data_IF_806225552795
#
_entry.id   IF_806225552795
#
_cell.length_a   1.000
_cell.length_b   1.000
_cell.length_c   1.000
_cell.angle_alpha   90.00
_cell.angle_beta   90.00
_cell.angle_gamma   90.00
#
_symmetry.space_group_name_H-M   'P 1'
#
loop_
_entity.id
_entity.type
_entity.pdbx_description
1 polymer ?
#
# COMPACT_ATOMS: atom_id res chain seq x y z
N UNK A 1 8.81 -53.01 -41.19
CA UNK A 1 7.45 -51.74 -40.42
C UNK A 1 8.56 -50.90 -40.18
N UNK A 2 8.07 -50.11 -41.31
CA UNK A 2 8.93 -48.61 -41.02
C UNK A 2 8.27 -47.42 -40.39
N UNK A 3 8.75 -47.16 -38.87
CA UNK A 3 7.87 -46.26 -38.00
C UNK A 3 8.68 -44.93 -38.08
N UNK A 4 7.43 -44.23 -38.96
CA UNK A 4 7.51 -42.98 -39.08
C UNK A 4 8.04 -42.42 -37.80
N UNK A 5 9.42 -41.74 -37.49
CA UNK A 5 9.71 -40.41 -36.18
C UNK A 5 8.39 -39.45 -36.80
N UNK A 6 7.94 -39.11 -35.37
CA UNK A 6 6.45 -37.79 -35.06
C UNK A 6 7.69 -36.66 -35.90
N UNK A 7 7.67 -36.15 -36.58
CA UNK A 7 7.72 -34.97 -36.83
C UNK A 7 7.83 -33.82 -35.91
N UNK A 8 8.96 -33.17 -35.39
CA UNK A 8 9.59 -32.21 -34.92
C UNK A 8 7.80 -30.88 -34.83
N UNK A 9 7.41 -30.90 -35.44
CA UNK A 9 6.18 -29.86 -36.05
C UNK A 9 4.75 -30.87 -34.86
N UNK A 10 5.23 -32.10 -34.79
CA UNK A 10 3.92 -33.11 -34.27
C UNK A 10 4.55 -32.69 -32.70
N UNK A 11 5.07 -32.61 -32.07
CA UNK A 11 5.78 -32.47 -31.00
C UNK A 11 6.22 -31.10 -30.62
N UNK A 12 5.47 -29.39 -31.30
CA UNK A 12 5.28 -28.60 -30.83
C UNK A 12 4.03 -28.00 -30.59
N UNK A 13 3.00 -29.39 -31.72
CA UNK A 13 1.59 -29.52 -31.30
C UNK A 13 1.22 -30.31 -30.26
N UNK A 14 2.07 -30.88 -29.76
CA UNK A 14 1.71 -31.65 -28.12
C UNK A 14 2.76 -31.06 -27.62
N UNK A 15 3.37 -30.14 -27.09
CA UNK A 15 3.58 -29.27 -26.48
C UNK A 15 1.95 -28.04 -26.19
N UNK A 16 1.39 -28.34 -27.33
CA UNK A 16 0.56 -26.99 -27.06
C UNK A 16 -1.03 -27.51 -26.26
N UNK A 17 -1.20 -28.52 -25.65
CA UNK A 17 -1.92 -28.48 -24.20
C UNK A 17 -1.87 -27.69 -23.38
N UNK A 18 -1.58 -26.35 -23.83
CA UNK A 18 -1.72 -25.48 -23.00
C UNK A 18 -3.31 -25.15 -22.72
N UNK A 19 -3.91 -25.28 -21.38
CA UNK A 19 -5.05 -25.40 -20.69
C UNK A 19 -5.90 -23.93 -21.57
N UNK A 20 -7.17 -24.42 -22.07
CA UNK A 20 -8.16 -23.58 -23.03
C UNK A 20 -8.65 -22.36 -21.60
N UNK A 21 -9.07 -21.19 -21.82
CA UNK A 21 -9.99 -20.21 -20.95
C UNK A 21 -11.18 -21.01 -20.65
N UNK A 22 -11.21 -21.13 -19.93
CA UNK A 22 -12.85 -21.93 -18.76
C UNK A 22 -13.17 -21.13 -17.48
N UNK A 23 -14.24 -20.79 -17.88
CA UNK A 23 -15.29 -19.97 -16.64
C UNK A 23 -14.81 -20.32 -15.37
N UNK A 24 -14.47 -21.41 -14.79
CA UNK A 24 -13.57 -21.76 -13.74
C UNK A 24 -12.47 -20.50 -13.34
N UNK A 25 -11.51 -20.34 -13.89
CA UNK A 25 -9.96 -19.65 -14.73
C UNK A 25 -10.49 -18.43 -14.23
N UNK A 26 -11.44 -17.83 -14.99
CA UNK A 26 -11.56 -16.61 -14.93
C UNK A 26 -12.55 -15.82 -13.38
N UNK A 27 -13.34 -16.65 -13.12
CA UNK A 27 -13.56 -16.59 -11.61
C UNK A 27 -12.98 -16.93 -10.57
N UNK A 28 -11.64 -17.37 -10.79
CA UNK A 28 -11.03 -17.80 -10.09
C UNK A 28 -9.91 -16.04 -10.19
N UNK A 29 -9.40 -15.82 -11.33
CA UNK A 29 -8.96 -14.81 -11.55
C UNK A 29 -9.39 -13.90 -11.04
N UNK A 30 -10.90 -13.56 -11.46
CA UNK A 30 -11.89 -12.02 -10.79
C UNK A 30 -12.01 -12.45 -9.09
N UNK A 31 -12.22 -13.22 -8.79
CA UNK A 31 -11.90 -13.06 -6.95
C UNK A 31 -10.38 -12.71 -6.73
N UNK A 32 -9.61 -13.57 -6.92
CA UNK A 32 -8.28 -12.58 -6.73
C UNK A 32 -8.20 -11.08 -6.99
N UNK A 33 -8.40 -10.99 -8.34
CA UNK A 33 -8.89 -9.29 -8.57
C UNK A 33 -9.50 -8.37 -7.40
N UNK A 34 -10.37 -9.04 -6.82
CA UNK A 34 -11.30 -8.35 -6.01
C UNK A 34 -10.45 -8.31 -4.84
N UNK A 35 -9.60 -9.41 -4.37
CA UNK A 35 -8.99 -9.40 -3.27
C UNK A 35 -7.84 -8.42 -3.41
N UNK A 36 -7.14 -8.56 -4.41
CA UNK A 36 -5.83 -6.81 -4.73
C UNK A 36 -6.85 -5.68 -4.29
N UNK A 37 -7.90 -5.65 -5.53
CA UNK A 37 -9.13 -4.30 -5.05
C UNK A 37 -8.38 -3.66 -3.58
N UNK A 38 -9.08 -4.98 -2.61
CA UNK A 38 -9.38 -4.92 -0.97
C UNK A 38 -8.09 -4.55 -0.38
N UNK A 39 -7.22 -5.28 -0.39
CA UNK A 39 -5.99 -4.94 0.22
C UNK A 39 -5.01 -3.67 -0.56
N UNK A 40 -5.69 -3.66 -2.01
CA UNK A 40 -5.06 -1.92 -2.19
C UNK A 40 -5.78 -0.91 -1.84
N UNK A 41 -6.44 -0.81 -1.23
CA UNK A 41 -7.65 -0.07 -0.53
C UNK A 41 -7.26 0.24 1.01
N UNK A 42 -6.47 -1.04 1.65
CA UNK A 42 -6.28 -1.31 2.84
C UNK A 42 -4.75 -0.77 3.25
N UNK A 43 -4.19 -0.90 2.52
CA UNK A 43 -2.70 -0.26 2.15
C UNK A 43 -2.78 0.92 1.95
N UNK A 44 -3.99 1.57 1.06
CA UNK A 44 -3.99 2.96 1.21
C UNK A 44 -4.34 4.25 1.87
N UNK A 45 -5.56 3.20 2.78
CA UNK A 45 -5.99 3.57 4.36
C UNK A 45 -4.64 3.39 5.07
N UNK A 46 -3.85 2.60 5.21
CA UNK A 46 -2.81 2.60 6.19
C UNK A 46 -1.66 3.71 6.10
N UNK A 47 -1.38 3.99 4.78
CA UNK A 47 -0.51 5.17 4.38
C UNK A 47 -1.08 6.34 5.04
N UNK A 48 -2.55 6.29 4.32
CA UNK A 48 -2.97 8.25 4.91
C UNK A 48 -3.17 8.06 6.40
N UNK A 49 -3.63 7.06 7.06
CA UNK A 49 -3.30 6.99 9.09
C UNK A 49 -2.17 7.65 8.91
N UNK A 50 -1.06 6.83 8.83
CA UNK A 50 0.13 6.85 8.96
C UNK A 50 0.67 8.74 8.34
N UNK A 51 0.44 8.92 7.02
CA UNK A 51 0.83 10.42 6.77
C UNK A 51 -0.02 11.34 7.87
N UNK A 52 -1.35 10.86 8.19
CA UNK A 52 -2.22 11.66 9.04
C UNK A 52 -1.28 11.90 10.65
N UNK A 53 -1.25 10.68 11.41
CA UNK A 53 -0.14 10.45 12.69
C UNK A 53 1.16 11.19 12.86
N UNK A 54 2.13 10.99 11.81
CA UNK A 54 3.23 12.20 11.07
C UNK A 54 3.13 13.37 11.28
N UNK A 55 1.91 13.71 10.39
CA UNK A 55 1.72 15.67 10.09
C UNK A 55 1.06 15.77 11.53
N UNK A 56 0.22 15.39 12.29
CA UNK A 56 -0.14 15.98 13.67
C UNK A 56 0.00 15.96 14.65
N UNK A 57 1.23 14.53 14.77
CA UNK A 57 2.23 14.66 15.69
C UNK A 57 3.70 15.55 15.31
N UNK A 58 3.82 15.67 14.28
CA UNK A 58 5.25 16.55 13.70
C UNK A 58 4.91 18.24 13.74
N UNK A 59 3.87 18.46 13.58
CA UNK A 59 3.55 19.75 12.80
C UNK A 59 3.05 20.69 14.29
N UNK A 60 2.90 20.23 15.26
CA UNK A 60 2.46 21.11 16.63
C UNK A 60 3.77 21.36 17.12
N UNK A 61 4.84 20.61 17.08
CA UNK A 61 6.18 20.43 17.58
C UNK A 61 6.73 21.27 16.84
N UNK A 62 6.86 21.67 15.98
CA UNK A 62 7.47 22.75 14.80
C UNK A 62 6.92 24.09 15.30
N UNK A 63 5.32 24.39 15.50
CA UNK A 63 4.33 25.53 15.67
C UNK A 63 4.78 25.74 17.62
N UNK A 64 5.26 24.92 18.01
CA UNK A 64 5.56 25.86 19.35
C UNK A 64 7.01 26.39 19.61
N UNK A 65 8.00 25.63 18.99
CA UNK A 65 9.01 26.37 18.58
C UNK A 65 8.94 28.19 18.15
N UNK A 66 8.33 27.83 16.54
CA UNK A 66 7.75 29.04 16.00
C UNK A 66 7.30 29.82 17.14
N UNK A 67 6.16 29.63 17.47
CA UNK A 67 5.76 30.96 18.73
C UNK A 67 6.23 30.71 19.86
N UNK A 68 7.36 30.54 20.89
CA UNK A 68 8.37 30.26 21.99
C UNK A 68 9.46 31.55 21.35
N UNK A 69 9.90 31.15 19.90
CA UNK A 69 11.04 32.11 19.44
C UNK A 69 10.87 33.53 19.96
N UNK A 70 9.80 34.34 19.63
CA UNK A 70 9.15 35.62 19.70
C UNK A 70 9.21 36.01 21.10
N UNK A 71 8.44 34.77 22.00
CA UNK A 71 8.13 35.26 23.56
C UNK A 71 9.55 35.15 24.32
N UNK A 72 10.18 34.73 23.75
CA UNK A 72 11.82 34.86 24.58
C UNK A 72 12.28 36.06 24.61
N UNK A 73 12.50 36.40 22.96
CA UNK A 73 12.68 37.80 23.19
C UNK A 73 11.81 39.02 23.98
N UNK A 74 10.86 38.95 23.88
CA UNK A 74 9.62 40.23 24.63
C UNK A 74 9.99 39.70 26.07
N UNK A 75 9.94 38.65 26.78
CA UNK A 75 10.17 38.02 28.07
C UNK A 75 11.27 38.17 28.74
N UNK A 76 12.81 38.13 28.29
CA UNK A 76 13.79 38.23 28.24
C UNK A 76 14.38 38.79 29.68
N UNK A 77 13.47 39.29 30.02
CA UNK A 77 14.11 40.30 31.94
C UNK A 77 13.17 39.17 32.83
N UNK A 78 12.44 38.48 32.52
CA UNK A 78 11.57 37.80 33.24
C UNK A 78 12.23 36.49 33.79
N UNK A 79 12.45 35.86 34.95
CA UNK A 79 13.66 34.68 35.17
C UNK A 79 12.70 33.42 35.40
N UNK A 80 11.10 33.66 35.52
CA UNK A 80 10.16 32.26 34.97
C UNK A 80 9.64 32.27 33.69
N UNK A 81 10.12 32.65 32.84
CA UNK A 81 10.02 32.69 31.54
C UNK A 81 11.14 31.92 31.00
N UNK A 82 12.60 32.33 31.31
CA UNK A 82 13.69 31.27 31.19
C UNK A 82 13.56 30.05 31.69
N UNK A 83 12.76 29.89 32.65
CA UNK A 83 12.48 28.18 32.81
C UNK A 83 11.65 28.08 31.65
N UNK A 84 10.50 28.44 31.44
CA UNK A 84 9.48 27.95 30.84
C UNK A 84 10.52 28.04 29.62
N UNK A 85 10.72 28.56 28.70
CA UNK A 85 11.43 28.24 27.32
C UNK A 85 12.85 26.75 27.87
N UNK A 86 13.41 26.80 28.51
CA UNK A 86 14.26 25.77 29.04
C UNK A 86 13.54 24.38 28.85
N UNK A 87 12.40 24.49 29.74
CA UNK A 87 11.93 23.42 29.71
C UNK A 87 10.74 22.74 28.25
N UNK A 88 10.60 23.93 27.75
CA UNK A 88 9.86 23.34 26.48
C UNK A 88 10.31 23.05 25.09
N UNK A 89 12.20 24.05 25.07
CA UNK A 89 12.95 23.33 23.83
C UNK A 89 13.62 21.71 24.36
N UNK A 90 13.74 21.73 26.07
CA UNK A 90 13.53 20.07 26.37
C UNK A 90 12.79 19.11 25.82
N UNK A 91 11.65 19.95 26.40
CA UNK A 91 10.21 18.91 25.78
C UNK A 91 10.58 18.72 24.24
N UNK A 92 10.53 20.08 23.44
CA UNK A 92 10.49 19.54 21.92
C UNK A 92 11.67 18.82 21.46
N UNK A 93 12.94 18.73 22.21
CA UNK A 93 13.86 18.29 21.62
C UNK A 93 13.96 16.52 21.47
N UNK A 94 13.55 16.13 22.88
CA UNK A 94 13.34 14.71 23.41
C UNK A 94 11.88 14.57 22.73
N UNK A 95 10.97 14.83 22.20
CA UNK A 95 9.94 14.55 21.52
C UNK A 95 9.92 14.55 19.97
N UNK A 96 10.69 15.38 19.71
CA UNK A 96 11.14 15.41 18.24
C UNK A 96 12.41 13.95 17.86
N UNK A 97 13.23 14.10 18.87
CA UNK A 97 13.85 12.78 19.09
C UNK A 97 13.15 11.20 18.88
N UNK A 98 12.06 11.74 19.92
CA UNK A 98 10.91 10.38 19.83
C UNK A 98 10.62 9.70 18.31
N UNK A 99 10.09 11.07 17.84
CA UNK A 99 9.63 10.77 16.52
C UNK A 99 10.37 10.40 15.46
N UNK A 100 11.69 10.81 15.80
CA UNK A 100 12.98 10.58 14.53
C UNK A 100 12.91 8.64 14.67
N UNK A 101 12.56 8.49 16.01
CA UNK A 101 12.71 6.65 15.75
C UNK A 101 11.70 6.47 15.40
N UNK A 102 10.44 6.78 15.54
CA UNK A 102 9.08 5.75 14.52
C UNK A 102 9.22 6.91 13.26
N UNK A 103 9.94 5.60 12.26
CA UNK A 103 10.54 6.22 11.18
C UNK A 103 8.74 5.92 10.15
N UNK A 104 7.65 6.82 10.04
CA UNK A 104 6.66 6.95 10.03
C UNK A 104 6.58 6.95 8.01
N UNK A 105 7.66 7.64 7.34
CA UNK A 105 8.07 8.00 6.56
C UNK A 105 7.84 6.82 5.57
N UNK A 106 9.45 5.97 6.20
CA UNK A 106 9.71 4.71 5.45
C UNK A 106 8.49 3.72 5.49
N UNK A 107 7.43 3.81 6.84
CA UNK A 107 6.13 2.95 6.62
C UNK A 107 5.36 3.93 5.63
N UNK A 108 4.90 4.47 5.45
CA UNK A 108 3.91 5.66 4.51
C UNK A 108 4.39 4.74 3.15
N UNK A 109 5.41 5.21 2.64
CA UNK A 109 6.19 4.78 1.11
C UNK A 109 6.34 3.53 1.07
N UNK A 110 6.68 2.17 2.05
CA UNK A 110 5.87 0.84 2.22
C UNK A 110 4.72 0.56 1.79
N UNK A 111 3.51 1.17 2.36
CA UNK A 111 2.49 0.86 2.54
C UNK A 111 1.78 1.48 1.18
N UNK A 112 2.31 2.72 0.80
CA UNK A 112 1.74 3.08 -0.97
C UNK A 112 2.49 2.40 -1.92
N UNK A 113 3.70 1.78 -1.93
CA UNK A 113 4.46 0.59 -3.10
C UNK A 113 3.68 -0.21 -2.85
N UNK A 114 3.22 -1.22 -1.49
CA UNK A 114 2.03 -2.14 -1.86
C UNK A 114 1.22 -2.12 -2.22
N UNK A 115 0.34 -0.71 -2.02
CA UNK A 115 -1.12 -0.17 -2.57
C UNK A 115 -0.76 -0.48 -4.29
N UNK A 116 0.29 0.30 -4.87
CA UNK A 116 0.22 0.10 -6.58
C UNK A 116 0.82 -0.77 -6.95
N UNK A 117 1.11 -1.70 -6.27
CA UNK A 117 1.75 -3.07 -7.30
C UNK A 117 0.20 -4.15 -7.17
N UNK A 118 -0.56 -4.08 -5.42
CA UNK A 118 -1.84 -4.82 -5.40
C UNK A 118 -3.02 -3.98 -6.79
N UNK A 119 -3.00 -2.59 -7.25
CA UNK A 119 -3.54 -2.04 -8.28
C UNK A 119 -2.83 -2.55 -9.46
N UNK A 120 -1.75 -2.68 -9.42
CA UNK A 120 -1.56 -3.27 -10.85
C UNK A 120 -1.63 -4.58 -10.86
N UNK A 121 -1.40 -5.56 -9.89
CA UNK A 121 -2.24 -6.63 -10.25
C UNK A 121 -3.81 -6.66 -10.50
N UNK A 122 -4.39 -6.06 -10.12
CA UNK A 122 -5.92 -5.94 -10.05
C UNK A 122 -5.72 -5.45 -11.69
N UNK A 123 -5.49 -4.32 -12.20
CA UNK A 123 -5.54 -3.80 -13.61
C UNK A 123 -5.07 -4.94 -14.82
N UNK A 124 -4.07 -5.62 -14.28
CA UNK A 124 -3.36 -6.59 -15.15
C UNK A 124 -4.68 -7.66 -15.47
N UNK A 125 -5.16 -8.24 -14.04
CA UNK A 125 -6.24 -9.55 -14.24
C UNK A 125 -7.63 -8.75 -14.79
N UNK A 126 -7.51 -7.51 -15.02
CA UNK A 126 -9.09 -7.13 -15.18
C UNK A 126 -8.92 -6.69 -17.14
N UNK A 127 -7.95 -5.84 -17.40
CA UNK A 127 -7.71 -6.02 -18.46
C UNK A 127 -7.47 -7.28 -19.22
N UNK A 128 -6.75 -8.42 -18.72
CA UNK A 128 -6.96 -9.38 -19.20
C UNK A 128 -8.25 -9.75 -19.42
N UNK A 129 -9.18 -10.26 -18.45
CA UNK A 129 -10.19 -10.67 -18.68
C UNK A 129 -10.78 -9.93 -19.74
N UNK A 130 -11.56 -8.83 -19.96
CA UNK A 130 -11.85 -7.74 -20.91
C UNK A 130 -11.27 -8.32 -22.65
N UNK A 131 -10.49 -8.67 -22.69
CA UNK A 131 -9.61 -9.12 -24.13
C UNK A 131 -10.53 -10.06 -24.36
N UNK A 132 -10.94 -10.29 -25.71
CA UNK A 132 -11.71 -11.84 -26.38
C UNK A 132 -10.86 -12.52 -25.90
N UNK A 133 -10.88 -14.04 -26.01
CA UNK A 133 -9.99 -15.17 -25.54
C UNK A 133 -8.83 -15.30 -26.66
N UNK A 134 -9.27 -15.26 -27.79
CA UNK A 134 -8.26 -15.01 -28.86
C UNK A 134 -7.22 -14.26 -29.03
N UNK A 135 -7.32 -13.54 -27.67
CA UNK A 135 -6.46 -11.91 -27.41
C UNK A 135 -5.85 -12.16 -26.32
N UNK A 136 -6.00 -13.11 -25.73
CA UNK A 136 -5.49 -13.64 -24.31
C UNK A 136 -4.29 -14.07 -24.37
N UNK A 137 -2.95 -14.25 -23.26
CA UNK A 137 -1.95 -15.21 -23.00
C UNK A 137 -2.78 -16.37 -22.55
N UNK A 138 -2.16 -17.39 -22.52
CA UNK A 138 -2.31 -18.89 -22.43
C UNK A 138 -2.43 -18.81 -21.09
N UNK A 139 -3.59 -19.45 -20.67
CA UNK A 139 -4.16 -19.36 -19.76
C UNK A 139 -3.46 -19.87 -18.60
N UNK A 140 -2.64 -21.03 -18.41
CA UNK A 140 -1.46 -21.79 -17.88
C UNK A 140 -0.76 -20.66 -17.22
N UNK A 141 -0.20 -20.15 -18.41
CA UNK A 141 1.55 -19.18 -17.82
C UNK A 141 0.43 -17.72 -17.73
N UNK A 142 -0.66 -17.19 -17.55
CA UNK A 142 -1.16 -16.54 -17.13
C UNK A 142 -1.31 -16.34 -15.60
N UNK A 143 -1.72 -17.63 -15.41
CA UNK A 143 -2.48 -17.92 -14.10
C UNK A 143 -1.14 -18.34 -13.07
N UNK A 144 -0.29 -18.72 -13.56
CA UNK A 144 1.10 -19.21 -12.49
C UNK A 144 1.69 -17.52 -12.79
N UNK A 145 1.95 -16.59 -13.42
CA UNK A 145 2.39 -15.56 -13.72
C UNK A 145 1.66 -14.29 -11.94
N UNK A 146 0.33 -14.78 -12.03
CA UNK A 146 -0.67 -13.67 -11.48
C UNK A 146 -0.52 -14.70 -9.69
N UNK A 147 -0.46 -15.80 -9.77
CA UNK A 147 -0.45 -16.60 -8.84
C UNK A 147 1.04 -16.45 -7.67
N UNK A 148 2.16 -16.89 -8.86
CA UNK A 148 3.27 -15.89 -8.21
C UNK A 148 3.55 -14.39 -7.77
N UNK A 149 3.09 -13.75 -8.41
CA UNK A 149 2.86 -12.35 -8.16
C UNK A 149 2.06 -12.06 -6.95
N UNK A 150 0.95 -12.61 -6.43
CA UNK A 150 -0.22 -12.61 -5.48
C UNK A 150 0.88 -13.33 -4.38
N UNK A 151 1.50 -14.56 -4.25
CA UNK A 151 2.36 -15.14 -3.60
C UNK A 151 3.08 -14.24 -3.10
N UNK A 152 4.43 -13.59 -3.84
CA UNK A 152 5.38 -12.69 -3.08
C UNK A 152 4.84 -11.66 -2.66
N UNK A 153 3.40 -10.61 -3.48
CA UNK A 153 3.17 -9.80 -2.49
C UNK A 153 2.51 -10.02 -0.76
N UNK A 154 1.83 -11.34 -0.94
CA UNK A 154 1.13 -11.93 0.62
C UNK A 154 1.86 -12.27 1.07
N UNK A 155 3.34 -12.52 1.16
CA UNK A 155 3.96 -13.07 1.90
C UNK A 155 4.99 -11.72 2.75
N UNK A 156 5.28 -10.42 1.81
CA UNK A 156 6.00 -9.65 1.76
C UNK A 156 5.34 -8.49 2.44
N UNK A 157 4.00 -7.87 2.27
CA UNK A 157 3.10 -6.73 2.78
C UNK A 157 3.43 -6.85 4.10
N UNK A 158 3.38 -5.38 4.37
CA UNK A 158 3.39 -4.72 5.91
C UNK A 158 2.01 -5.13 6.17
N UNK A 159 2.08 -4.96 7.54
CA UNK A 159 0.80 -5.60 8.60
C UNK A 159 -0.25 -4.07 8.24
N UNK A 160 -1.05 -3.78 8.25
CA UNK A 160 -2.25 -3.02 7.70
C UNK A 160 -2.26 -2.80 8.89
N UNK A 161 -2.72 -3.27 10.27
CA UNK A 161 -2.97 -2.47 11.24
C UNK A 161 -2.33 -1.46 12.17
N UNK A 162 -3.00 -0.76 12.50
CA UNK A 162 -1.94 0.41 13.41
C UNK A 162 -2.25 0.30 14.85
N UNK A 163 -1.08 0.22 15.24
CA UNK A 163 -0.41 -0.23 16.97
C UNK A 163 -1.52 -1.80 17.20
N UNK A 164 -1.59 -2.55 16.07
CA UNK A 164 -2.14 -3.94 16.69
C UNK A 164 -4.28 -3.11 16.42
N UNK A 165 -4.01 -1.87 16.43
CA UNK A 165 -5.87 -2.02 16.27
C UNK A 165 -6.44 -2.18 14.55
N UNK A 166 -7.28 -3.22 14.51
CA UNK A 166 -7.78 -3.02 12.52
C UNK A 166 -8.37 -1.91 12.53
N UNK A 167 -7.75 -1.60 11.10
CA UNK A 167 -8.02 -0.15 10.87
C UNK A 167 -9.32 -0.13 10.09
N UNK A 168 -10.25 -1.30 10.21
CA UNK A 168 -11.39 -1.95 9.41
C UNK A 168 -12.51 -0.46 10.52
N UNK A 169 -11.85 -0.49 11.82
CA UNK A 169 -12.99 0.58 12.37
C UNK A 169 -12.57 1.91 12.57
N UNK A 170 -11.67 2.72 11.59
CA UNK A 170 -11.13 3.82 11.30
C UNK A 170 -11.87 4.54 10.15
N UNK A 171 -12.69 3.42 8.96
CA UNK A 171 -12.86 3.93 8.01
C UNK A 171 -14.42 4.54 7.45
N UNK A 172 -15.03 4.98 8.63
CA UNK A 172 -16.37 5.32 8.74
C UNK A 172 -16.12 7.06 9.14
N UNK A 173 -15.27 7.34 8.84
CA UNK A 173 -15.24 8.88 9.30
C UNK A 173 -14.80 10.04 8.62
N UNK A 174 -14.90 9.83 7.44
CA UNK A 174 -14.46 10.64 6.41
C UNK A 174 -15.22 10.29 4.78
N UNK A 175 -16.50 10.50 4.90
CA UNK A 175 -17.16 9.83 3.43
C UNK A 175 -18.56 10.78 2.94
N UNK A 176 -19.17 11.63 4.11
CA UNK A 176 -20.33 11.94 3.81
C UNK A 176 -20.59 13.80 3.90
N UNK A 177 -19.23 14.25 3.20
CA UNK A 177 -19.41 15.71 2.32
C UNK A 177 -18.74 16.14 1.13
N UNK A 178 -19.63 15.83 0.23
CA UNK A 178 -19.03 15.98 -1.04
C UNK A 178 -19.68 16.01 -2.42
N UNK A 179 -21.05 16.02 -2.48
CA UNK A 179 -21.74 15.76 -3.76
C UNK A 179 -22.76 16.92 -3.52
N UNK A 180 -22.91 17.74 -3.60
CA UNK A 180 -23.96 18.77 -4.07
C UNK A 180 -23.58 20.34 -4.29
N UNK A 181 -22.86 20.38 -5.33
CA UNK A 181 -23.32 21.89 -6.85
C UNK A 181 -22.05 21.59 -7.61
#
# INVERSE_FOLDING_TARGET
MNGSKPSIVDNIITQSQAQPWHEHVEAMLSQWATEAQQRWKAHETAATTFKFLHTWTGLPLVLICFVMAPLCTQFAASDRMRWVEMWTFLFCGVAQGLLYLVDFSARIERHRNYAAKYADMHADVNDTLQKPYRCRPLADVFVMRVKTARTHLNRNAPDTSVFGMSLTHFGEWHGEHGSSF
#
